data_IF_356269742131
#
_entry.id   IF_356269742131
#
_cell.length_a   1.000
_cell.length_b   1.000
_cell.length_c   1.000
_cell.angle_alpha   90.00
_cell.angle_beta   90.00
_cell.angle_gamma   90.00
#
_symmetry.space_group_name_H-M   'P 1'
#
loop_
_entity.id
_entity.type
_entity.pdbx_description
1 polymer ?
#
# COMPACT_ATOMS: atom_id res chain seq x y z
N UNK A 1 -4.86 22.06 14.36
CA UNK A 1 -5.37 21.70 13.24
C UNK A 1 -4.75 20.48 12.45
N UNK A 2 -3.73 20.74 11.59
CA UNK A 2 -2.93 19.88 10.12
C UNK A 2 -2.42 19.06 11.00
N UNK A 3 -1.81 18.96 12.36
CA UNK A 3 -1.24 17.39 13.55
C UNK A 3 -2.81 16.92 14.02
N UNK A 4 -3.99 17.15 14.00
CA UNK A 4 -5.07 16.82 14.36
C UNK A 4 -6.10 16.27 13.05
N UNK A 5 -5.68 16.91 11.68
CA UNK A 5 -6.20 16.02 10.89
C UNK A 5 -5.20 14.94 10.45
N UNK A 6 -3.73 15.20 10.41
CA UNK A 6 -2.79 14.00 10.24
C UNK A 6 -2.98 12.53 11.17
N UNK A 7 -3.90 13.22 12.13
CA UNK A 7 -3.92 12.27 13.37
C UNK A 7 -5.17 11.24 13.00
N UNK A 8 -6.07 11.98 12.19
CA UNK A 8 -7.41 11.02 11.50
C UNK A 8 -7.30 10.14 10.87
N UNK A 9 -5.99 11.39 9.60
CA UNK A 9 -5.60 10.15 8.81
C UNK A 9 -4.72 8.95 9.10
N UNK A 10 -4.01 8.92 9.93
CA UNK A 10 -3.14 7.89 10.40
C UNK A 10 -4.03 6.50 11.27
N UNK A 11 -5.20 7.19 11.82
CA UNK A 11 -5.95 6.42 12.76
C UNK A 11 -7.17 5.50 11.56
N UNK A 12 -7.45 5.94 10.80
CA UNK A 12 -8.26 5.71 9.41
C UNK A 12 -7.04 4.30 9.07
N UNK A 13 -6.04 5.02 8.23
CA UNK A 13 -4.83 3.85 7.99
C UNK A 13 -5.05 2.58 8.80
N UNK A 14 -5.15 3.47 9.83
CA UNK A 14 -4.59 1.81 11.17
C UNK A 14 -5.90 0.74 11.08
N UNK A 15 -7.35 1.84 10.68
CA UNK A 15 -8.56 0.63 10.19
C UNK A 15 -8.36 -0.20 9.05
N UNK A 16 -7.96 -0.14 8.47
CA UNK A 16 -7.70 -0.23 6.92
C UNK A 16 -6.63 -1.53 6.96
N UNK A 17 -5.92 -1.08 7.28
CA UNK A 17 -4.41 -2.17 7.76
C UNK A 17 -5.00 -3.48 8.51
N UNK A 18 -6.40 -3.11 9.37
CA UNK A 18 -7.10 -4.19 10.72
C UNK A 18 -7.44 -4.39 9.94
N UNK A 19 -8.18 -3.91 8.42
CA UNK A 19 -9.16 -5.21 7.54
C UNK A 19 -8.56 -6.26 6.45
N UNK A 20 -6.71 -5.43 6.29
CA UNK A 20 -5.96 -6.72 5.43
C UNK A 20 -5.37 -7.35 6.31
N UNK A 21 -5.59 -8.77 6.31
CA UNK A 21 -4.96 -9.86 6.85
C UNK A 21 -3.25 -9.60 6.81
N UNK A 22 -2.61 -8.73 6.65
CA UNK A 22 -1.06 -8.34 6.75
C UNK A 22 -0.77 -8.07 8.09
N UNK A 23 0.73 -8.88 8.10
CA UNK A 23 1.26 -9.60 9.53
C UNK A 23 1.41 -8.27 10.38
N UNK A 24 1.22 -8.55 11.54
CA UNK A 24 0.99 -7.90 13.32
C UNK A 24 2.05 -7.22 13.08
N UNK A 25 3.56 -7.49 12.95
CA UNK A 25 4.41 -6.52 12.97
C UNK A 25 4.40 -5.11 11.98
N UNK A 26 4.00 -5.51 10.65
CA UNK A 26 4.10 -4.14 9.79
C UNK A 26 2.67 -3.38 10.00
N UNK A 27 1.88 -4.07 10.89
CA UNK A 27 0.95 -3.21 11.90
C UNK A 27 1.26 -2.16 13.13
N UNK A 28 2.16 -3.38 13.79
CA UNK A 28 2.61 -2.44 14.77
C UNK A 28 4.08 -1.34 14.73
N UNK A 29 4.96 -1.38 13.73
CA UNK A 29 5.47 -0.68 13.27
C UNK A 29 4.52 0.24 12.43
N UNK A 30 3.58 0.37 11.77
CA UNK A 30 3.55 1.69 11.32
C UNK A 30 2.40 2.55 12.42
N UNK A 31 2.18 2.21 13.50
CA UNK A 31 1.55 3.09 14.40
C UNK A 31 3.02 3.35 15.16
N UNK A 32 4.08 3.17 14.75
CA UNK A 32 5.43 3.50 15.38
C UNK A 32 5.95 4.93 14.08
N UNK A 33 5.10 4.59 13.06
CA UNK A 33 5.72 5.74 11.76
C UNK A 33 6.41 5.33 10.88
N UNK A 34 6.71 3.83 10.82
CA UNK A 34 6.91 3.16 9.63
C UNK A 34 6.49 2.61 8.46
N UNK A 35 6.63 2.40 7.44
CA UNK A 35 5.81 1.80 6.27
C UNK A 35 6.54 0.72 5.83
N UNK A 36 6.13 -0.36 5.27
CA UNK A 36 6.44 -1.37 4.96
C UNK A 36 5.63 -1.44 3.26
N UNK A 37 6.67 -2.67 2.76
CA UNK A 37 6.62 -2.79 1.32
C UNK A 37 5.96 -4.12 0.96
N UNK A 38 5.53 -4.94 0.16
CA UNK A 38 5.26 -6.22 -0.33
C UNK A 38 5.50 -6.01 -1.78
N UNK A 39 6.90 -7.00 -1.68
CA UNK A 39 7.18 -7.30 -3.04
C UNK A 39 6.66 -8.93 -3.51
N UNK A 40 6.32 -8.60 -4.76
CA UNK A 40 5.73 -9.97 -5.46
C UNK A 40 7.08 -10.50 -5.77
N UNK A 41 7.14 -11.97 -5.27
CA UNK A 41 8.65 -13.07 -4.87
C UNK A 41 8.05 -14.30 -5.78
N UNK A 42 8.81 -14.76 -6.36
CA UNK A 42 8.86 -16.18 -7.20
C UNK A 42 9.93 -17.63 -5.84
N UNK A 43 9.51 -17.92 -5.37
CA UNK A 43 10.26 -18.65 -4.74
C UNK A 43 10.20 -20.10 -4.86
N UNK A 44 11.08 -21.20 -5.03
CA UNK A 44 11.16 -22.79 -5.36
C UNK A 44 11.76 -23.47 -4.56
N UNK A 45 10.45 -24.09 -3.72
CA UNK A 45 10.41 -25.21 -3.23
C UNK A 45 10.54 -26.46 -3.39
N UNK A 46 11.38 -27.61 -3.56
CA UNK A 46 10.84 -29.02 -3.90
C UNK A 46 10.52 -28.69 -5.41
N UNK A 47 10.98 -28.06 -6.07
CA UNK A 47 11.14 -27.86 -7.34
C UNK A 47 10.10 -27.01 -7.80
N UNK A 48 8.80 -27.18 -6.89
CA UNK A 48 7.30 -26.41 -7.34
C UNK A 48 7.44 -25.00 -7.00
N UNK A 49 7.41 -24.08 -7.96
CA UNK A 49 6.86 -22.55 -7.87
C UNK A 49 5.83 -21.98 -6.76
N UNK A 50 6.40 -21.13 -5.96
CA UNK A 50 5.35 -20.13 -5.17
C UNK A 50 5.65 -18.89 -5.75
N UNK A 51 4.53 -18.34 -5.38
CA UNK A 51 4.50 -16.73 -5.58
C UNK A 51 4.08 -16.29 -4.28
N UNK A 52 4.74 -15.55 -3.61
CA UNK A 52 4.69 -14.60 -2.15
C UNK A 52 5.21 -13.42 -2.29
N UNK A 53 4.49 -12.61 -1.42
CA UNK A 53 4.90 -11.34 -0.77
C UNK A 53 6.30 -12.09 0.01
N UNK A 54 7.38 -10.82 -0.39
CA UNK A 54 8.57 -10.69 0.28
C UNK A 54 8.05 -8.90 1.40
N UNK A 55 7.83 -8.67 2.44
CA UNK A 55 7.24 -8.06 3.03
C UNK A 55 8.90 -7.62 3.95
N UNK A 56 9.02 -5.76 3.25
CA UNK A 56 10.20 -5.21 3.77
C UNK A 56 10.01 -3.78 4.07
N UNK A 57 10.92 -3.11 4.72
CA UNK A 57 10.81 -1.52 5.34
C UNK A 57 11.24 -0.58 3.95
N UNK A 58 10.16 0.46 3.68
CA UNK A 58 10.37 1.29 2.86
C UNK A 58 11.99 1.62 2.29
N UNK A 59 12.50 1.43 1.30
CA UNK A 59 13.99 2.08 0.62
C UNK A 59 13.75 3.92 1.13
N UNK A 60 14.78 4.28 1.22
CA UNK A 60 15.07 5.61 1.21
C UNK A 60 14.73 6.55 -0.20
N UNK A 61 14.66 5.82 -1.21
CA UNK A 61 13.87 5.90 -2.64
C UNK A 61 12.75 6.57 -2.57
N UNK A 62 11.99 5.01 -1.70
CA UNK A 62 10.13 4.63 -1.71
C UNK A 62 9.80 5.70 -0.64
N UNK A 63 10.42 6.10 0.72
CA UNK A 63 10.27 7.30 1.51
C UNK A 63 10.29 8.61 0.62
N UNK A 64 10.89 9.04 -0.12
CA UNK A 64 10.87 10.15 -1.17
C UNK A 64 10.08 10.46 -1.82
N UNK A 65 9.72 9.30 -2.61
CA UNK A 65 7.96 8.84 -3.18
C UNK A 65 6.87 9.34 -2.65
N UNK A 66 7.26 8.74 -1.49
CA UNK A 66 5.68 9.07 -0.61
C UNK A 66 5.54 10.33 -0.03
N UNK A 67 6.31 10.93 0.22
CA UNK A 67 6.90 12.16 0.75
C UNK A 67 6.15 13.07 -0.25
N UNK A 68 6.81 12.95 -1.73
CA UNK A 68 6.46 13.89 -2.46
C UNK A 68 4.72 13.84 -3.15
N UNK A 69 4.43 12.63 -2.40
CA UNK A 69 3.03 11.92 -3.04
C UNK A 69 1.97 12.75 -1.86
N UNK A 70 2.15 12.34 -0.57
CA UNK A 70 1.59 12.77 0.64
C UNK A 70 1.37 14.26 0.54
N UNK A 71 2.42 15.25 0.23
CA UNK A 71 2.63 16.67 0.20
C UNK A 71 1.29 17.05 -1.02
N UNK A 72 2.00 16.14 -2.36
CA UNK A 72 0.41 16.95 -3.42
C UNK A 72 -0.36 16.55 -3.16
N UNK A 73 -0.99 15.50 -2.58
CA UNK A 73 -2.60 15.40 -2.39
C UNK A 73 -2.99 15.19 -1.21
N UNK A 74 -2.13 15.53 -0.48
CA UNK A 74 -2.71 15.22 1.62
C UNK A 74 -3.02 14.35 1.63
N UNK A 75 -2.91 12.80 1.28
CA UNK A 75 -2.96 11.92 1.48
C UNK A 75 -1.98 11.12 2.44
N UNK A 76 -2.01 10.03 3.51
CA UNK A 76 -1.23 9.55 4.00
C UNK A 76 -1.17 7.56 3.34
N UNK A 77 0.16 7.42 3.15
CA UNK A 77 0.30 6.07 2.81
C UNK A 77 0.88 4.60 3.76
N UNK A 78 -0.01 3.65 3.69
CA UNK A 78 0.40 2.95 5.12
C UNK A 78 0.71 1.76 4.66
N UNK A 79 0.76 1.49 3.17
CA UNK A 79 1.26 0.33 2.72
C UNK A 79 1.84 0.48 1.30
N UNK A 80 2.81 -0.33 0.63
CA UNK A 80 3.22 0.07 -0.55
C UNK A 80 3.31 -1.47 -1.42
N UNK A 81 2.83 -1.40 -2.61
CA UNK A 81 3.26 -3.00 -3.36
C UNK A 81 4.02 -3.01 -4.41
N UNK A 82 4.93 -3.33 -4.59
CA UNK A 82 6.64 -3.32 -5.39
C UNK A 82 5.95 -4.46 -6.75
N UNK A 83 5.58 -3.94 -8.00
CA UNK A 83 5.36 -4.95 -8.78
C UNK A 83 6.96 -4.59 -9.78
N UNK A 84 7.80 -5.63 -10.66
CA UNK A 84 8.31 -4.95 -11.54
C UNK A 84 7.54 -5.45 -12.73
N UNK A 85 7.58 -4.81 -13.92
CA UNK A 85 6.98 -4.96 -15.22
C UNK A 85 7.83 -4.84 -16.25
N UNK A 86 7.63 -5.30 -17.08
CA UNK A 86 8.90 -4.92 -18.38
C UNK A 86 8.40 -3.54 -18.63
N UNK A 87 7.54 -2.71 -18.07
CA UNK A 87 7.56 -1.21 -18.67
C UNK A 87 7.53 -0.42 -17.30
N UNK A 88 8.66 -0.58 -16.67
CA UNK A 88 9.38 -0.25 -15.80
C UNK A 88 8.77 -1.05 -13.92
N UNK A 89 9.21 -1.05 -12.94
CA UNK A 89 9.08 -0.66 -11.72
C UNK A 89 7.87 0.00 -10.83
N UNK A 90 6.91 -0.76 -10.51
CA UNK A 90 5.70 -0.54 -10.18
C UNK A 90 5.69 0.37 -8.37
N UNK A 91 5.09 1.28 -8.14
CA UNK A 91 4.85 1.44 -6.62
C UNK A 91 3.48 1.46 -6.63
N UNK A 92 2.33 0.28 -6.01
CA UNK A 92 1.21 1.04 -5.93
C UNK A 92 1.05 1.56 -4.36
N UNK A 93 1.05 2.62 -4.25
CA UNK A 93 0.98 3.36 -2.86
C UNK A 93 -0.99 3.21 -2.20
N UNK A 94 -1.18 2.12 -0.90
CA UNK A 94 -2.35 2.29 -0.26
C UNK A 94 -2.22 2.97 0.41
N UNK A 95 -3.24 4.15 0.35
CA UNK A 95 -3.35 5.50 1.26
C UNK A 95 -5.00 5.65 1.63
N UNK A 96 -4.71 6.79 2.15
CA UNK A 96 -6.58 7.33 3.06
C UNK A 96 -6.16 8.75 2.50
N UNK A 97 -7.59 9.20 2.25
CA UNK A 97 -7.36 10.59 1.54
C UNK A 97 -8.38 11.97 2.44
N UNK A 98 -8.23 12.65 2.58
CA UNK A 98 -8.47 13.50 3.57
C UNK A 98 -10.43 13.75 3.16
N UNK A 99 -10.55 12.86 2.40
CA UNK A 99 -12.36 13.38 2.28
C UNK A 99 -12.86 12.27 3.27
N UNK A 100 -12.86 12.50 4.27
CA UNK A 100 -13.27 11.62 5.43
C UNK A 100 -15.03 11.03 5.17
N UNK A 101 -15.82 11.50 3.92
CA UNK A 101 -17.04 11.09 3.67
C UNK A 101 -17.19 9.83 3.04
N UNK A 102 -15.96 10.04 2.14
CA UNK A 102 -15.82 8.31 1.73
C UNK A 102 -14.96 7.10 2.51
N UNK A 103 -14.64 7.36 3.86
CA UNK A 103 -14.21 6.58 4.19
C UNK A 103 -14.73 5.51 4.99
N UNK A 104 -16.13 5.51 4.99
CA UNK A 104 -17.07 4.42 5.22
C UNK A 104 -17.32 3.25 4.13
N UNK A 105 -17.29 3.77 2.97
CA UNK A 105 -17.39 3.23 1.58
C UNK A 105 -16.34 2.09 1.60
N UNK A 106 -14.84 3.72 1.74
CA UNK A 106 -14.08 2.97 0.89
C UNK A 106 -13.51 1.37 2.42
N UNK A 107 -13.98 1.66 3.16
CA UNK A 107 -13.85 0.18 3.94
C UNK A 107 -14.41 -0.64 3.67
N UNK A 108 -15.73 -0.29 3.36
CA UNK A 108 -16.77 -1.68 2.92
C UNK A 108 -16.48 -2.27 1.85
N UNK A 109 -16.05 -1.41 1.07
CA UNK A 109 -14.75 -2.37 -0.33
C UNK A 109 -13.88 -2.55 0.00
N UNK A 110 -13.01 -2.27 0.80
CA UNK A 110 -11.73 -2.79 1.37
C UNK A 110 -12.02 -4.67 1.80
N UNK A 111 -13.35 -4.51 2.60
CA UNK A 111 -13.12 -5.20 3.58
C UNK A 111 -14.42 -6.94 2.71
N UNK A 112 -15.30 -6.07 1.57
CA UNK A 112 -15.96 -7.07 0.83
C UNK A 112 -15.28 -7.20 0.03
N UNK A 113 -14.79 -6.69 -1.18
CA UNK A 113 -14.23 -7.17 -2.37
C UNK A 113 -12.85 -6.81 -2.10
N UNK A 114 -11.84 -6.85 -1.26
CA UNK A 114 -10.25 -6.58 -0.99
C UNK A 114 -9.68 -5.64 -2.18
N UNK A 115 -10.80 -4.29 -2.56
CA UNK A 115 -10.80 -3.02 -3.27
C UNK A 115 -10.45 -2.12 -2.69
N UNK A 116 -9.80 -1.33 -3.18
CA UNK A 116 -9.20 0.47 -3.04
C UNK A 116 -9.01 0.95 -3.93
N UNK A 117 -8.94 2.40 -3.79
CA UNK A 117 -8.40 3.47 -4.69
C UNK A 117 -7.05 3.69 -4.21
N UNK A 118 -5.66 3.08 -5.10
CA UNK A 118 -4.56 3.18 -5.08
C UNK A 118 -3.78 4.63 -6.11
N UNK A 119 -2.59 4.65 -5.60
CA UNK A 119 -2.06 5.66 -6.61
C UNK A 119 -0.58 4.63 -7.46
N UNK A 120 -0.87 4.14 -8.53
CA UNK A 120 0.23 3.59 -8.98
C UNK A 120 1.38 4.60 -8.97
N UNK A 121 2.90 4.74 -8.71
CA UNK A 121 3.67 5.28 -9.51
C UNK A 121 4.36 4.45 -10.02
N UNK A 122 5.07 4.52 -11.45
CA UNK A 122 5.70 4.11 -12.27
C UNK A 122 7.62 4.76 -12.27
N UNK A 123 8.42 4.48 -11.58
CA UNK A 123 9.22 4.99 -10.91
C UNK A 123 10.26 5.32 -12.14
N UNK A 124 10.29 4.57 -13.58
CA UNK A 124 10.95 4.52 -14.71
C UNK A 124 10.36 6.02 -15.35
N UNK A 125 9.36 5.71 -16.08
CA UNK A 125 8.40 6.77 -16.27
C UNK A 125 7.00 7.01 -15.79
N UNK A 126 7.62 8.44 -14.69
CA UNK A 126 6.87 8.92 -13.67
C UNK A 126 5.19 9.84 -14.92
N UNK A 127 5.48 9.49 -16.00
CA UNK A 127 4.44 10.53 -16.60
C UNK A 127 3.13 9.65 -17.25
N UNK A 128 3.34 7.66 -16.56
CA UNK A 128 2.46 6.88 -16.39
C UNK A 128 2.28 6.73 -15.25
N UNK A 129 2.24 7.35 -14.29
CA UNK A 129 1.24 7.21 -13.33
C UNK A 129 -0.09 7.70 -12.67
N UNK A 130 -0.97 6.79 -12.31
CA UNK A 130 -1.96 6.98 -12.69
C UNK A 130 -2.73 6.59 -10.79
N UNK A 131 -3.56 6.99 -10.60
CA UNK A 131 -4.95 6.23 -10.00
C UNK A 131 -5.28 5.05 -10.47
N UNK A 132 -5.71 4.19 -9.90
CA UNK A 132 -6.39 3.01 -10.17
C UNK A 132 -7.10 2.10 -9.08
N UNK A 133 -8.19 1.62 -9.17
CA UNK A 133 -8.85 0.49 -8.04
C UNK A 133 -7.91 -0.61 -8.60
N UNK A 134 -7.59 -0.75 -7.25
CA UNK A 134 -6.85 -1.95 -7.09
C UNK A 134 -7.51 -3.03 -6.26
N UNK A 135 -7.28 -4.39 -6.77
CA UNK A 135 -7.75 -5.46 -5.90
C UNK A 135 -6.83 -6.08 -5.45
N UNK A 136 -6.62 -7.02 -4.19
CA UNK A 136 -5.30 -7.24 -3.63
C UNK A 136 -5.91 -8.89 -2.95
N UNK A 137 -5.06 -9.68 -3.35
CA UNK A 137 -4.70 -11.32 -2.44
C UNK A 137 -3.45 -10.88 -1.18
N UNK A 138 -4.33 -11.25 -0.29
CA UNK A 138 -3.95 -11.43 1.36
C UNK A 138 -2.98 -13.12 1.42
N UNK A 139 -1.99 -13.21 1.42
CA UNK A 139 -1.02 -14.50 1.12
C UNK A 139 0.51 -14.12 2.00
N UNK A 140 0.70 -15.01 2.45
CA UNK A 140 1.70 -15.16 3.63
C UNK A 140 2.10 -13.88 4.46
N UNK A 141 0.75 -13.51 5.44
CA UNK A 141 0.71 -12.21 5.45
C UNK A 141 1.06 -10.94 4.99
N UNK A 142 1.32 -11.36 3.84
CA UNK A 142 1.64 -9.86 2.89
C UNK A 142 0.47 -9.31 1.76
N UNK A 143 0.64 -8.46 0.66
CA UNK A 143 -0.22 -7.90 -0.27
C UNK A 143 0.26 -8.47 -1.60
N UNK A 144 -0.53 -9.44 -2.27
CA UNK A 144 -0.12 -8.44 -4.01
C UNK A 144 -1.45 -8.41 -4.93
N UNK A 145 -1.01 -7.42 -5.90
CA UNK A 145 -2.52 -6.99 -6.63
C UNK A 145 -2.92 -8.44 -7.42
N UNK A 146 -4.18 -8.67 -7.28
CA UNK A 146 -4.86 -9.04 -8.20
C UNK A 146 -4.88 -8.98 -9.98
N UNK A 147 -4.46 -9.94 -10.37
CA UNK A 147 -4.15 -9.72 -12.12
C UNK A 147 -5.45 -9.74 -12.95
#
# INVERSE_FOLDING_TARGET
MLEEAKSRLVEEAKKRLDILSIEDHVKAGFGKGEIYCSKRTAIMVNRMKFVLPVIYSVTDQQKKIIDKYEKKYGFIVFHIIETSTKHGLLLTLLQVSPHEFEWENDREELQEQKMMLCFTVNVDYEEYSEFSWCCFNEVGGGLLLQE
#
